data_IF_378898782421
#
_entry.id   IF_378898782421
#
_cell.length_a   1.000
_cell.length_b   1.000
_cell.length_c   1.000
_cell.angle_alpha   90.00
_cell.angle_beta   90.00
_cell.angle_gamma   90.00
#
_symmetry.space_group_name_H-M   'P 1'
#
loop_
_entity.id
_entity.type
_entity.pdbx_description
1 polymer ?
#
# COMPACT_ATOMS: atom_id res chain seq x y z
N UNK A 1 17.64 18.32 17.49
CA UNK A 1 18.66 19.08 17.96
C UNK A 1 19.37 18.14 19.22
N UNK A 2 20.69 18.05 19.17
CA UNK A 2 20.63 16.97 20.45
C UNK A 2 21.21 17.71 21.19
N UNK A 3 20.59 17.12 22.57
CA UNK A 3 21.16 17.85 23.99
C UNK A 3 21.62 16.82 24.41
N UNK A 4 21.78 16.60 25.99
CA UNK A 4 22.18 15.76 26.98
C UNK A 4 21.38 14.23 26.54
N UNK A 5 19.55 14.69 26.13
CA UNK A 5 19.00 13.47 25.93
C UNK A 5 19.62 12.73 24.30
N UNK A 6 20.33 13.09 23.49
CA UNK A 6 20.59 12.54 22.28
C UNK A 6 19.25 13.42 21.44
N UNK A 7 19.78 12.68 20.40
CA UNK A 7 18.99 12.88 18.84
C UNK A 7 17.48 11.85 19.38
N UNK A 8 16.32 12.73 19.76
CA UNK A 8 14.89 12.25 19.98
C UNK A 8 14.28 12.44 18.76
N UNK A 9 14.19 13.92 17.85
CA UNK A 9 12.93 13.94 17.18
C UNK A 9 13.43 14.35 15.43
N UNK A 10 12.85 13.95 14.83
CA UNK A 10 13.34 14.24 13.50
C UNK A 10 11.61 14.70 12.66
N UNK A 11 11.93 15.68 11.66
CA UNK A 11 10.90 15.97 10.92
C UNK A 11 11.29 16.48 9.36
N UNK A 12 10.64 15.63 8.42
CA UNK A 12 10.39 16.35 7.27
C UNK A 12 8.90 17.17 6.40
N UNK A 13 9.41 18.26 6.02
CA UNK A 13 8.38 18.99 5.38
C UNK A 13 8.82 19.55 3.97
N UNK A 14 7.43 18.92 3.09
CA UNK A 14 8.45 19.18 1.52
C UNK A 14 6.41 19.90 1.33
N UNK A 15 6.89 20.86 0.36
CA UNK A 15 6.38 22.56 0.34
C UNK A 15 5.91 22.20 -1.23
N UNK A 16 4.84 22.26 -2.05
CA UNK A 16 5.23 23.18 -3.55
C UNK A 16 6.27 24.25 -3.73
N UNK A 17 6.67 24.14 -4.43
CA UNK A 17 7.45 25.52 -4.93
C UNK A 17 6.92 26.55 -5.45
N UNK A 18 5.58 26.27 -5.78
CA UNK A 18 4.33 27.52 -6.24
C UNK A 18 3.59 27.55 -5.21
N UNK A 19 2.92 28.40 -4.35
CA UNK A 19 1.98 27.83 -3.11
C UNK A 19 1.14 28.57 -3.90
N UNK A 20 0.14 27.85 -3.76
CA UNK A 20 -1.22 28.29 -4.03
C UNK A 20 -2.15 28.97 -3.22
N UNK A 21 -1.28 29.26 -1.66
CA UNK A 21 -1.97 30.31 -0.43
C UNK A 21 -2.56 29.42 0.15
N UNK A 22 -2.94 28.53 -0.02
CA UNK A 22 -3.55 27.45 1.16
C UNK A 22 -2.85 26.40 1.86
N UNK A 23 -2.03 26.00 2.99
CA UNK A 23 -0.77 26.08 3.67
C UNK A 23 -1.63 24.38 3.65
N UNK A 24 -2.29 23.68 3.64
CA UNK A 24 -2.56 22.65 3.66
C UNK A 24 -2.95 21.76 2.10
N UNK A 25 -2.83 22.33 1.05
CA UNK A 25 -2.95 22.08 0.32
C UNK A 25 -1.85 22.14 -1.04
N UNK A 26 -0.25 23.23 -0.06
CA UNK A 26 0.91 23.02 -0.67
C UNK A 26 1.24 22.06 0.33
N UNK A 27 1.06 21.26 0.87
CA UNK A 27 2.07 20.33 1.37
C UNK A 27 2.07 18.91 1.16
N UNK A 28 3.24 18.36 0.59
CA UNK A 28 3.26 17.27 -0.35
C UNK A 28 3.65 16.67 0.77
N UNK A 29 4.78 16.41 1.72
CA UNK A 29 5.31 15.73 3.01
C UNK A 29 4.97 16.42 4.15
N UNK A 30 4.49 16.03 5.15
CA UNK A 30 4.70 16.45 6.42
C UNK A 30 4.58 15.38 7.43
N UNK A 31 6.21 15.06 7.70
CA UNK A 31 6.12 14.35 8.59
C UNK A 31 6.99 14.40 9.75
N UNK A 32 6.77 14.02 10.57
CA UNK A 32 7.27 14.12 12.08
C UNK A 32 7.22 13.00 13.09
N UNK A 33 8.76 12.56 13.82
CA UNK A 33 9.03 11.73 14.21
C UNK A 33 9.06 12.83 16.06
N UNK A 34 9.05 12.02 16.83
CA UNK A 34 8.80 12.44 18.24
C UNK A 34 8.83 11.19 19.09
N UNK A 35 10.14 11.39 20.10
CA UNK A 35 10.35 10.64 21.69
C UNK A 35 10.70 9.22 20.73
N UNK A 36 11.30 9.49 20.12
CA UNK A 36 12.10 7.74 18.91
C UNK A 36 13.45 7.57 18.97
N UNK A 37 14.12 6.59 19.75
CA UNK A 37 15.70 6.29 20.18
C UNK A 37 17.21 6.54 18.94
N UNK A 38 15.86 6.16 17.72
CA UNK A 38 16.73 6.53 15.90
C UNK A 38 15.74 7.55 15.22
N UNK A 39 15.63 8.90 15.55
CA UNK A 39 14.33 9.40 14.72
C UNK A 39 14.65 9.42 13.47
N UNK A 40 15.96 9.46 12.85
CA UNK A 40 16.18 9.79 11.03
C UNK A 40 16.03 8.01 10.64
N UNK A 41 16.39 7.40 10.94
CA UNK A 41 16.07 5.96 10.99
C UNK A 41 14.56 5.66 10.69
N UNK A 42 14.08 6.14 11.51
CA UNK A 42 12.51 5.84 11.32
C UNK A 42 11.62 7.24 10.70
N UNK A 43 11.97 8.68 10.25
CA UNK A 43 12.04 9.32 9.46
C UNK A 43 12.09 8.82 8.01
N UNK A 44 12.75 7.97 8.03
CA UNK A 44 13.30 7.47 6.39
C UNK A 44 12.58 6.04 6.47
N UNK A 45 12.43 5.58 7.04
CA UNK A 45 11.26 4.06 6.88
C UNK A 45 10.00 4.74 6.50
N UNK A 46 9.22 5.69 7.59
CA UNK A 46 8.35 5.95 7.13
C UNK A 46 8.25 7.08 5.98
N UNK A 47 9.48 7.41 5.13
CA UNK A 47 9.18 8.23 3.88
C UNK A 47 9.14 7.25 3.13
N UNK A 48 9.79 5.91 3.00
CA UNK A 48 9.33 4.87 2.06
C UNK A 48 8.03 4.15 2.25
N UNK A 49 7.38 4.31 3.01
CA UNK A 49 6.09 3.65 3.50
C UNK A 49 5.07 4.94 3.02
N UNK A 50 5.45 6.28 3.11
CA UNK A 50 4.80 6.80 2.27
C UNK A 50 4.56 6.76 1.04
N UNK A 51 5.76 6.97 0.41
CA UNK A 51 5.75 6.46 -1.08
C UNK A 51 5.18 5.40 -1.78
N UNK A 52 4.99 4.40 -0.87
CA UNK A 52 4.56 3.23 -1.29
C UNK A 52 3.10 3.01 -1.39
N UNK A 53 2.28 3.73 -0.13
CA UNK A 53 1.27 4.32 -0.12
C UNK A 53 0.71 5.33 -1.57
N UNK A 54 1.08 5.85 -1.37
CA UNK A 54 1.43 6.93 -2.47
C UNK A 54 1.03 6.18 -4.04
N UNK A 55 2.16 5.34 -4.34
CA UNK A 55 1.87 4.26 -5.57
C UNK A 55 0.82 3.47 -5.17
N UNK A 56 0.35 2.82 -3.98
CA UNK A 56 -1.21 1.99 -4.01
C UNK A 56 -1.73 2.86 -4.62
N UNK A 57 -2.52 4.21 -4.15
CA UNK A 57 -3.18 5.09 -4.17
C UNK A 57 -3.56 5.41 -5.71
N UNK A 58 -2.39 5.43 -6.21
CA UNK A 58 -2.22 6.19 -8.04
C UNK A 58 -2.35 4.54 -8.57
N UNK A 59 -2.25 3.26 -8.14
CA UNK A 59 -3.03 2.01 -8.38
C UNK A 59 -4.57 1.93 -8.42
N UNK A 60 -4.68 2.02 -7.20
CA UNK A 60 -6.36 2.40 -7.10
C UNK A 60 -6.84 3.09 -8.02
N UNK A 61 -6.85 4.39 -7.96
CA UNK A 61 -6.92 5.08 -9.10
C UNK A 61 -7.04 5.06 -10.91
N UNK A 62 -6.22 3.96 -10.91
CA UNK A 62 -5.76 3.27 -12.27
C UNK A 62 -6.95 2.20 -12.26
N UNK A 63 -7.44 1.64 -11.34
CA UNK A 63 -8.14 0.37 -11.13
C UNK A 63 -9.53 1.37 -11.50
N UNK A 64 -10.29 2.10 -10.94
CA UNK A 64 -10.89 2.94 -10.79
C UNK A 64 -11.31 3.20 -12.28
N UNK A 65 -10.41 3.38 -13.32
CA UNK A 65 -10.14 3.96 -14.63
C UNK A 65 -10.38 3.11 -15.88
N UNK A 66 -10.04 1.62 -15.36
CA UNK A 66 -10.45 0.69 -15.81
C UNK A 66 -8.69 -0.04 -16.58
N UNK A 67 -7.67 0.83 -16.18
CA UNK A 67 -6.50 1.10 -17.25
C UNK A 67 -5.26 0.09 -16.01
N UNK A 68 -5.90 -0.95 -16.25
CA UNK A 68 -5.32 -2.25 -15.33
C UNK A 68 -3.92 -2.41 -15.12
N UNK A 69 -3.34 -2.37 -16.53
CA UNK A 69 -2.18 -2.78 -16.58
C UNK A 69 -0.75 -1.27 -15.70
N UNK A 70 -1.72 0.03 -16.09
CA UNK A 70 -0.98 0.98 -15.00
C UNK A 70 -0.82 0.64 -13.64
N UNK A 71 -2.25 0.27 -13.24
CA UNK A 71 -2.44 0.22 -11.92
C UNK A 71 -1.65 -1.22 -10.93
N UNK A 72 -1.11 -1.90 -12.14
CA UNK A 72 -0.06 -3.14 -11.49
C UNK A 72 1.38 -2.75 -11.69
N UNK A 73 1.99 -2.12 -12.55
CA UNK A 73 2.97 -1.54 -12.55
C UNK A 73 2.80 -0.32 -11.28
N UNK A 74 1.98 0.31 -10.50
CA UNK A 74 1.87 1.31 -9.58
C UNK A 74 1.93 0.16 -8.39
N UNK A 75 0.98 -0.96 -8.72
CA UNK A 75 1.31 -1.55 -7.52
C UNK A 75 2.19 -2.44 -6.83
N UNK A 76 3.07 -2.79 -8.11
CA UNK A 76 4.37 -3.29 -8.00
C UNK A 76 5.31 -2.37 -7.37
N UNK A 77 5.51 -0.89 -7.54
CA UNK A 77 6.33 0.16 -7.11
C UNK A 77 5.97 0.58 -5.75
N UNK A 78 5.14 0.06 -5.51
CA UNK A 78 3.91 0.21 -3.53
C UNK A 78 4.63 -1.00 -2.92
N UNK A 79 4.92 -2.06 -3.39
CA UNK A 79 5.52 -3.23 -2.59
C UNK A 79 7.17 -3.35 -2.84
N UNK A 80 7.82 -2.68 -3.87
CA UNK A 80 9.13 -2.44 -4.02
C UNK A 80 9.21 -1.64 -2.44
N UNK A 81 8.71 -0.27 -2.30
CA UNK A 81 9.21 0.76 -1.37
C UNK A 81 8.96 0.29 -0.21
N UNK A 82 7.52 -0.56 0.43
CA UNK A 82 7.42 -1.53 1.84
C UNK A 82 7.05 -3.02 1.06
N UNK A 83 8.23 -3.54 1.48
CA UNK A 83 8.15 -5.01 0.97
C UNK A 83 7.95 -5.97 1.91
N UNK A 84 8.22 -5.28 3.45
CA UNK A 84 7.94 -6.03 4.84
C UNK A 84 6.20 -5.99 4.58
N UNK A 85 5.75 -5.07 3.82
CA UNK A 85 3.87 -5.22 3.88
C UNK A 85 3.16 -6.14 3.24
N UNK A 86 2.68 -7.66 3.15
CA UNK A 86 1.69 -8.10 2.61
C UNK A 86 0.71 -7.50 1.78
N UNK A 87 0.27 -6.68 2.83
CA UNK A 87 -1.47 -6.19 2.18
C UNK A 87 -1.04 -5.52 0.64
N UNK A 88 0.23 -4.77 0.25
CA UNK A 88 0.54 -3.84 -0.87
C UNK A 88 0.44 -5.04 -2.00
N UNK A 89 1.15 -6.36 -2.33
CA UNK A 89 0.81 -7.34 -3.33
C UNK A 89 -0.98 -7.63 -2.90
N UNK A 90 -1.42 -7.85 -1.98
CA UNK A 90 -2.60 -8.45 -1.76
C UNK A 90 -3.53 -7.79 -2.67
N UNK A 91 -3.44 -5.88 -2.85
CA UNK A 91 -4.61 -5.40 -3.69
C UNK A 91 -3.92 -5.66 -5.30
N UNK A 92 -2.81 -6.18 -5.25
CA UNK A 92 -2.46 -6.33 -6.79
C UNK A 92 -3.06 -7.72 -7.02
N UNK A 93 -3.29 -8.65 -6.19
CA UNK A 93 -3.73 -10.13 -6.17
C UNK A 93 -5.28 -9.79 -6.50
N UNK A 94 -5.98 -8.83 -5.59
CA UNK A 94 -7.66 -9.00 -6.07
C UNK A 94 -7.46 -8.15 -7.06
N UNK A 95 -7.27 -6.94 -7.58
CA UNK A 95 -7.29 -6.44 -9.23
C UNK A 95 -6.77 -7.27 -10.11
N UNK A 96 -6.29 -8.20 -10.21
CA UNK A 96 -6.02 -9.36 -11.21
C UNK A 96 -7.18 -10.03 -11.12
N UNK A 97 -7.97 -10.63 -9.83
CA UNK A 97 -8.30 -12.04 -10.06
C UNK A 97 -10.02 -11.02 -10.68
N UNK A 98 -9.98 -9.87 -10.11
CA UNK A 98 -11.61 -8.47 -10.48
C UNK A 98 -11.34 -9.34 -11.75
N UNK A 99 -10.46 -8.41 -12.66
CA UNK A 99 -10.60 -8.83 -14.20
C UNK A 99 -10.50 -10.33 -14.85
N UNK A 100 -10.36 -11.08 -13.73
CA UNK A 100 -10.51 -12.58 -14.15
C UNK A 100 -9.22 -13.14 -15.03
N UNK A 101 -8.02 -12.71 -14.50
CA UNK A 101 -6.39 -13.03 -14.42
C UNK A 101 -6.46 -13.87 -13.46
N UNK A 102 -6.86 -14.90 -12.74
CA UNK A 102 -7.03 -15.63 -11.99
C UNK A 102 -5.76 -16.19 -11.53
N UNK A 103 -4.91 -17.06 -12.74
CA UNK A 103 -4.02 -17.84 -12.84
C UNK A 103 -2.65 -16.71 -12.00
N UNK A 104 -2.51 -15.15 -12.46
CA UNK A 104 -1.46 -14.54 -12.10
C UNK A 104 -1.71 -14.30 -10.53
N UNK A 105 -3.28 -13.95 -9.82
CA UNK A 105 -3.55 -13.50 -8.49
C UNK A 105 -3.18 -14.70 -7.35
N UNK A 106 -3.36 -15.87 -7.90
CA UNK A 106 -3.53 -17.24 -7.15
C UNK A 106 -2.02 -17.59 -6.21
N UNK A 107 -0.83 -16.82 -7.09
CA UNK A 107 0.63 -17.01 -6.68
C UNK A 107 0.95 -16.11 -5.82
N UNK A 108 0.19 -14.85 -6.17
CA UNK A 108 0.71 -13.51 -5.08
C UNK A 108 -0.42 -14.05 -3.80
N UNK A 109 -1.49 -14.64 -4.03
CA UNK A 109 -2.20 -14.85 -2.99
C UNK A 109 -2.00 -15.85 -2.16
N UNK A 110 -1.38 -16.82 -2.30
CA UNK A 110 -0.06 -17.97 -1.71
C UNK A 110 0.62 -17.18 -1.06
N UNK A 111 1.58 -16.27 -1.85
CA UNK A 111 2.90 -15.58 -0.86
C UNK A 111 2.28 -14.19 0.34
N UNK A 112 1.32 -13.73 0.23
CA UNK A 112 0.10 -13.03 1.18
C UNK A 112 0.07 -13.49 2.48
N UNK A 113 -0.79 -15.24 2.05
CA UNK A 113 -1.64 -15.58 3.02
C UNK A 113 -0.54 -16.40 3.85
N UNK A 114 0.67 -16.79 3.26
CA UNK A 114 2.08 -17.63 4.08
C UNK A 114 2.60 -16.44 4.90
N UNK A 115 2.31 -15.13 4.62
CA UNK A 115 3.29 -14.21 5.37
C UNK A 115 2.00 -13.47 6.37
N UNK A 116 0.98 -13.54 5.99
CA UNK A 116 -0.07 -12.47 6.82
C UNK A 116 -1.50 -13.50 6.37
N UNK A 117 -1.83 -14.47 7.39
CA UNK A 117 -2.84 -15.29 6.99
C UNK A 117 -4.05 -14.53 7.30
N UNK A 118 -4.23 -13.36 8.14
CA UNK A 118 -5.67 -12.82 8.43
C UNK A 118 -6.27 -11.93 7.10
N UNK A 119 -5.04 -11.71 6.40
CA UNK A 119 -5.93 -11.08 5.05
C UNK A 119 -6.54 -12.14 4.06
N UNK A 120 -6.81 -13.36 3.89
CA UNK A 120 -7.73 -14.33 4.04
C UNK A 120 -9.06 -14.32 4.55
N UNK A 121 -9.21 -13.66 5.51
CA UNK A 121 -10.56 -13.58 6.07
C UNK A 121 -11.48 -12.20 5.45
N UNK A 122 -10.63 -11.52 4.66
CA UNK A 122 -10.85 -10.41 3.96
C UNK A 122 -11.92 -10.44 2.95
N UNK A 123 -11.10 -12.23 2.21
CA UNK A 123 -11.95 -12.14 0.53
C UNK A 123 -12.98 -11.91 0.32
N UNK A 124 -13.64 -13.01 0.85
CA UNK A 124 -15.22 -12.90 1.45
C UNK A 124 -15.79 -11.65 0.96
N UNK A 125 -15.75 -10.38 1.82
CA UNK A 125 -15.83 -9.31 2.45
C UNK A 125 -15.55 -8.19 0.84
N UNK A 126 -14.74 -8.38 0.38
CA UNK A 126 -14.64 -7.68 -1.10
C UNK A 126 -15.42 -8.13 -2.09
N UNK A 127 -16.36 -8.98 -2.32
CA UNK A 127 -17.66 -9.01 -3.01
C UNK A 127 -18.36 -8.18 -2.25
N UNK A 128 -18.66 -8.05 -1.14
CA UNK A 128 -20.04 -6.82 -0.90
C UNK A 128 -19.40 -5.26 -0.93
N UNK A 129 -18.35 -5.13 -1.11
CA UNK A 129 -17.48 -3.75 -1.70
C UNK A 129 -17.26 -4.29 -3.10
N UNK A 130 -17.66 -5.05 -4.09
CA UNK A 130 -17.55 -4.75 -5.21
C UNK A 130 -15.83 -5.22 -6.26
N UNK A 131 -15.59 -5.32 -5.18
CA UNK A 131 -14.42 -5.18 -5.55
C UNK A 131 -13.28 -7.04 -5.87
N UNK A 132 -14.50 -7.67 -5.95
CA UNK A 132 -14.12 -8.81 -6.58
C UNK A 132 -15.37 -9.15 -7.09
N UNK A 133 -15.57 -10.22 -7.71
CA UNK A 133 -16.94 -10.62 -8.57
C UNK A 133 -17.68 -11.43 -7.49
N UNK A 134 -19.12 -11.69 -7.34
CA UNK A 134 -19.64 -12.58 -6.56
C UNK A 134 -19.36 -14.24 -7.31
N UNK A 135 -18.17 -14.72 -7.34
CA UNK A 135 -18.35 -15.77 -8.11
C UNK A 135 -17.50 -16.89 -7.00
N UNK A 136 -18.47 -17.92 -6.42
CA UNK A 136 -18.23 -18.45 -5.29
C UNK A 136 -16.74 -19.82 -5.91
N UNK A 137 -16.74 -19.80 -6.95
CA UNK A 137 -15.92 -21.10 -7.32
C UNK A 137 -14.12 -20.09 -7.20
N UNK A 138 -14.53 -18.91 -7.68
CA UNK A 138 -13.11 -18.01 -7.62
C UNK A 138 -13.07 -17.49 -5.86
N UNK A 139 -14.11 -17.60 -5.04
CA UNK A 139 -13.69 -17.02 -3.66
C UNK A 139 -13.01 -18.57 -2.90
N UNK A 140 -13.48 -19.35 -3.20
CA UNK A 140 -13.33 -21.02 -2.69
C UNK A 140 -11.83 -20.81 -3.59
N UNK A 141 -11.45 -21.02 -4.49
CA UNK A 141 -10.30 -21.26 -5.05
C UNK A 141 -9.13 -20.28 -4.50
N UNK A 142 -9.67 -19.20 -4.05
CA UNK A 142 -8.75 -17.79 -3.70
C UNK A 142 -8.33 -18.41 -1.83
N UNK A 143 -9.37 -18.84 -1.23
CA UNK A 143 -9.55 -19.07 -0.03
C UNK A 143 -8.82 -20.55 0.33
N UNK A 144 -8.74 -21.20 -0.32
CA UNK A 144 -8.41 -22.85 -0.11
C UNK A 144 -6.87 -22.62 -0.54
N UNK A 145 -6.54 -21.97 -1.02
CA UNK A 145 -4.72 -21.66 -1.29
C UNK A 145 -4.27 -21.93 -0.55
N UNK A 146 -3.23 -22.63 0.28
CA UNK A 146 -2.48 -23.51 1.07
C UNK A 146 -0.96 -22.19 1.06
#
# INVERSE_FOLDING_TARGET
GGDIRGKQSAAMLIVTGEPTGIPWKDKILDLRIDDHPEPLLELQRLIRVHRAYQHANKGDLYVEHKEIEKALIEYKKAAEYYPENPELPYWSAVALADIGRVNEALPIFRDVFSREPRLRALVPRLVKSSLLPDDKNLIDQIISIK
#
